data_IF_538843081813
#
_entry.id   IF_538843081813
#
_cell.length_a   1.000
_cell.length_b   1.000
_cell.length_c   1.000
_cell.angle_alpha   90.00
_cell.angle_beta   90.00
_cell.angle_gamma   90.00
#
_symmetry.space_group_name_H-M   'P 1'
#
loop_
_entity.id
_entity.type
_entity.pdbx_description
1 polymer ?
#
# COMPACT_ATOMS: atom_id res chain seq x y z
N UNK A 1 21.62 -8.72 10.28
CA UNK A 1 21.51 -7.35 9.21
C UNK A 1 23.36 -6.88 8.93
N UNK A 2 24.05 -6.86 7.86
CA UNK A 2 25.44 -6.30 8.65
C UNK A 2 25.32 -4.88 8.26
N UNK A 3 26.17 -4.71 9.10
CA UNK A 3 26.15 -3.29 9.53
C UNK A 3 27.09 -2.51 8.81
N UNK A 4 26.42 -0.76 8.43
CA UNK A 4 27.13 -0.31 7.76
C UNK A 4 29.07 -0.14 7.07
N UNK A 5 29.75 -0.31 6.51
CA UNK A 5 30.85 0.12 6.84
C UNK A 5 31.08 1.62 6.72
N UNK A 6 32.12 2.29 7.77
CA UNK A 6 32.37 3.71 7.54
C UNK A 6 32.61 4.18 6.22
N UNK A 7 31.69 5.16 5.98
CA UNK A 7 32.07 6.14 5.23
C UNK A 7 30.46 5.26 3.59
N UNK A 8 29.91 4.16 4.21
CA UNK A 8 28.49 3.88 3.15
C UNK A 8 27.84 4.93 3.62
N UNK A 9 26.89 5.26 2.17
CA UNK A 9 25.67 5.79 2.65
C UNK A 9 24.35 5.28 2.07
N UNK A 10 23.44 4.14 2.03
CA UNK A 10 22.13 4.26 1.64
C UNK A 10 21.13 5.42 1.33
N UNK A 11 20.75 5.74 0.36
CA UNK A 11 19.39 5.95 -0.21
C UNK A 11 18.00 5.75 -0.24
N UNK A 12 17.19 5.44 0.86
CA UNK A 12 15.97 5.00 0.39
C UNK A 12 15.02 5.74 0.28
N UNK A 13 14.01 5.96 -0.54
CA UNK A 13 13.19 7.25 -1.00
C UNK A 13 11.95 6.28 -1.55
N UNK A 14 11.07 7.11 -1.83
CA UNK A 14 9.11 6.89 -2.37
C UNK A 14 9.22 7.55 -3.28
N UNK A 15 8.49 7.84 -4.73
CA UNK A 15 8.10 8.71 -5.38
C UNK A 15 6.00 8.65 -4.97
N UNK A 16 5.97 9.68 -5.10
CA UNK A 16 4.30 9.69 -5.59
C UNK A 16 3.70 9.01 -6.43
N UNK A 17 2.49 8.27 -6.33
CA UNK A 17 1.96 7.35 -6.79
C UNK A 17 1.19 6.02 -5.88
N UNK A 18 0.84 5.14 -6.72
CA UNK A 18 -0.23 3.87 -5.87
C UNK A 18 0.47 2.77 -6.26
N UNK A 19 0.94 1.91 -5.73
CA UNK A 19 1.05 0.30 -6.24
C UNK A 19 2.81 0.47 -6.58
N UNK A 20 2.76 -0.03 -7.28
CA UNK A 20 4.02 0.06 -7.95
C UNK A 20 4.32 1.02 -8.98
N UNK A 21 3.50 2.26 -8.48
CA UNK A 21 3.69 3.96 -9.23
C UNK A 21 4.14 4.29 -7.68
N UNK A 22 4.40 4.34 -6.23
CA UNK A 22 4.83 4.30 -5.31
C UNK A 22 6.50 4.46 -5.31
N UNK A 23 6.88 3.62 -5.72
CA UNK A 23 8.11 3.48 -6.11
C UNK A 23 9.37 3.64 -7.54
N UNK A 24 10.69 4.29 -7.18
CA UNK A 24 11.39 4.58 -8.23
C UNK A 24 11.42 3.72 -8.91
N UNK A 25 11.41 3.67 -10.49
CA UNK A 25 11.99 3.10 -10.90
C UNK A 25 13.21 3.62 -11.67
N UNK A 26 13.41 2.65 -12.38
CA UNK A 26 15.31 2.28 -12.41
C UNK A 26 15.98 3.77 -12.84
N UNK A 27 15.34 4.40 -13.68
CA UNK A 27 15.46 5.95 -14.35
C UNK A 27 15.42 6.68 -13.26
N UNK A 28 14.44 6.60 -12.23
CA UNK A 28 14.43 7.65 -11.10
C UNK A 28 15.61 7.56 -10.50
N UNK A 29 16.08 5.91 -9.76
CA UNK A 29 16.69 6.00 -8.83
C UNK A 29 18.50 6.14 -9.60
N UNK A 30 18.23 6.05 -11.22
CA UNK A 30 19.98 6.52 -11.72
C UNK A 30 19.88 8.14 -11.59
N UNK A 31 18.74 8.83 -11.82
CA UNK A 31 18.55 10.20 -11.51
C UNK A 31 19.00 10.68 -10.36
N UNK A 32 18.66 9.84 -9.06
CA UNK A 32 18.76 10.20 -7.70
C UNK A 32 20.55 10.13 -7.59
N UNK A 33 20.79 8.52 -8.02
CA UNK A 33 22.10 8.28 -7.61
C UNK A 33 23.15 9.31 -8.24
N UNK A 34 23.09 9.73 -9.39
CA UNK A 34 24.23 10.66 -10.36
C UNK A 34 23.38 12.23 -9.46
N UNK A 35 22.59 12.48 -9.41
CA UNK A 35 22.45 13.92 -8.52
C UNK A 35 23.35 13.70 -7.37
N UNK A 36 23.58 12.83 -6.47
CA UNK A 36 23.97 12.76 -5.35
C UNK A 36 25.52 12.21 -5.54
N UNK A 37 25.84 11.61 -6.17
CA UNK A 37 27.53 11.18 -6.61
C UNK A 37 28.03 12.21 -6.92
N UNK A 38 27.13 13.61 -7.70
CA UNK A 38 27.98 15.04 -8.09
C UNK A 38 28.29 15.58 -6.81
N UNK A 39 27.64 15.25 -5.68
CA UNK A 39 27.82 16.03 -3.90
C UNK A 39 28.25 15.38 -3.06
N UNK A 40 28.31 14.32 -3.33
CA UNK A 40 28.78 13.36 -2.26
C UNK A 40 30.29 13.52 -1.67
N UNK A 41 30.78 13.90 -0.67
CA UNK A 41 32.37 13.45 -0.27
C UNK A 41 32.77 12.49 -1.31
N UNK A 42 34.26 12.55 -1.83
CA UNK A 42 35.09 11.45 -2.13
C UNK A 42 34.78 10.06 -1.88
N UNK A 43 35.18 10.50 -0.20
CA UNK A 43 35.47 8.90 0.30
C UNK A 43 33.95 8.29 0.57
N UNK A 44 32.95 9.13 0.21
CA UNK A 44 32.04 7.72 0.68
C UNK A 44 30.77 7.54 -0.05
N UNK A 45 30.96 6.23 -0.30
CA UNK A 45 30.42 5.11 -1.02
C UNK A 45 28.46 5.25 -1.34
N UNK A 46 28.24 5.46 -1.56
CA UNK A 46 26.95 5.85 -2.13
C UNK A 46 26.34 4.23 -2.64
N UNK A 47 24.98 4.05 -2.56
CA UNK A 47 24.44 2.94 -2.67
C UNK A 47 23.13 3.19 -2.44
N UNK A 48 21.98 3.05 -4.17
CA UNK A 48 20.08 3.63 -3.81
C UNK A 48 20.20 1.92 -4.23
N UNK A 49 19.83 1.56 -3.43
CA UNK A 49 19.26 -0.04 -3.88
C UNK A 49 18.14 0.06 -4.42
N UNK A 50 17.82 -0.58 -5.54
CA UNK A 50 16.62 -0.75 -6.38
C UNK A 50 15.17 -1.73 -5.53
N UNK A 51 14.40 -1.12 -4.68
CA UNK A 51 13.99 -1.84 -3.78
C UNK A 51 12.99 -3.01 -4.97
N UNK A 52 12.73 -3.88 -5.14
CA UNK A 52 12.21 -5.28 -6.09
C UNK A 52 11.00 -5.36 -4.69
N UNK A 53 10.09 -4.83 -5.44
CA UNK A 53 8.46 -4.45 -4.65
C UNK A 53 7.79 -5.35 -4.97
N UNK A 54 7.18 -6.22 -4.52
CA UNK A 54 6.13 -7.44 -4.82
C UNK A 54 4.88 -6.67 -5.01
N UNK A 55 4.31 -6.18 -6.12
CA UNK A 55 3.21 -5.95 -5.86
C UNK A 55 2.18 -7.03 -5.27
N UNK A 56 1.46 -7.08 -4.43
CA UNK A 56 0.26 -7.83 -3.84
C UNK A 56 -0.87 -7.99 -4.11
N UNK A 57 -1.91 -8.40 -4.62
CA UNK A 57 -3.35 -8.33 -5.23
C UNK A 57 -3.83 -8.78 -4.53
N UNK A 58 -4.63 -8.09 -3.10
CA UNK A 58 -5.26 -8.13 -1.61
C UNK A 58 -6.79 -8.20 -2.25
N UNK A 59 -7.41 -9.26 -2.19
CA UNK A 59 -8.64 -9.91 -2.40
C UNK A 59 -9.88 -9.38 -1.23
N UNK A 60 -10.19 -8.62 -1.47
CA UNK A 60 -11.45 -8.39 -0.06
C UNK A 60 -12.90 -8.29 -0.31
N UNK A 61 -13.50 -9.03 0.35
CA UNK A 61 -14.99 -9.39 0.50
C UNK A 61 -15.54 -8.80 1.41
N UNK A 62 -16.49 -7.93 0.77
CA UNK A 62 -17.38 -7.03 1.82
C UNK A 62 -18.76 -7.08 1.53
N UNK A 63 -19.67 -6.90 2.50
CA UNK A 63 -21.12 -6.13 2.26
C UNK A 63 -21.04 -5.13 2.32
N UNK A 64 -22.14 -4.11 1.98
CA UNK A 64 -22.06 -2.74 2.27
C UNK A 64 -23.21 -2.43 2.04
N UNK A 65 -23.94 -1.41 2.57
CA UNK A 65 -25.15 -0.89 2.83
C UNK A 65 -24.88 0.75 2.50
N UNK A 66 -25.63 1.34 1.62
CA UNK A 66 -25.43 2.73 1.26
C UNK A 66 -26.66 3.63 2.53
N UNK A 67 -26.23 4.83 2.52
CA UNK A 67 -27.02 6.11 3.06
C UNK A 67 -28.04 6.05 2.55
N UNK A 68 -27.87 6.34 1.16
CA UNK A 68 -28.75 6.31 -0.06
C UNK A 68 -28.28 7.68 -0.42
N UNK A 69 -27.11 8.82 -0.28
CA UNK A 69 -26.61 9.60 -0.92
C UNK A 69 -26.21 9.55 -2.07
N UNK A 70 -24.97 8.32 -2.22
CA UNK A 70 -24.35 7.80 -3.57
C UNK A 70 -24.88 6.83 -4.26
N UNK A 71 -24.90 6.70 -5.90
CA UNK A 71 -24.87 5.75 -6.51
C UNK A 71 -24.06 4.43 -5.60
N UNK A 72 -24.86 3.10 -6.24
CA UNK A 72 -24.12 2.17 -6.01
C UNK A 72 -22.42 1.94 -6.64
N UNK A 73 -21.98 2.57 -7.85
CA UNK A 73 -20.77 2.73 -8.23
C UNK A 73 -19.85 3.59 -7.73
N UNK A 74 -20.64 4.99 -6.86
CA UNK A 74 -19.89 6.31 -6.87
C UNK A 74 -19.67 5.54 -5.50
N UNK A 75 -20.25 4.69 -4.60
CA UNK A 75 -19.71 4.42 -3.50
C UNK A 75 -18.81 3.39 -3.49
N UNK A 76 -18.88 2.23 -4.35
CA UNK A 76 -17.91 1.86 -4.34
C UNK A 76 -16.47 2.54 -5.00
N UNK A 77 -16.69 3.34 -6.00
CA UNK A 77 -15.38 3.81 -6.09
C UNK A 77 -15.07 5.41 -5.05
N UNK A 78 -15.67 5.14 -3.74
CA UNK A 78 -14.94 5.76 -3.10
C UNK A 78 -14.57 5.30 -1.65
N UNK A 79 -15.07 3.76 -1.50
CA UNK A 79 -14.75 3.12 -0.96
C UNK A 79 -13.14 2.38 -1.16
N UNK A 80 -12.84 2.27 -2.77
CA UNK A 80 -11.77 2.03 -3.64
C UNK A 80 -10.95 3.02 -2.82
N UNK A 81 -11.15 4.20 -2.97
CA UNK A 81 -10.23 5.29 -3.02
C UNK A 81 -9.70 5.13 -1.77
N UNK A 82 -10.62 5.45 -0.59
CA UNK A 82 -10.40 5.70 0.73
C UNK A 82 -9.03 4.03 1.37
N UNK A 83 -9.36 2.98 0.69
CA UNK A 83 -8.50 1.92 1.27
C UNK A 83 -7.12 2.23 0.59
N UNK A 84 -7.35 2.56 -0.70
CA UNK A 84 -6.30 2.98 -1.46
C UNK A 84 -5.35 4.04 -0.91
N UNK A 85 -5.88 4.62 -0.29
CA UNK A 85 -5.28 5.98 0.66
C UNK A 85 -4.88 5.31 1.59
N UNK A 86 -5.70 4.67 2.88
CA UNK A 86 -4.99 4.19 3.50
C UNK A 86 -3.85 2.70 3.61
N UNK A 87 -3.82 1.93 1.88
CA UNK A 87 -2.44 1.52 1.85
C UNK A 87 -1.40 2.78 1.96
N UNK A 88 -1.74 4.04 0.48
CA UNK A 88 0.14 4.77 0.87
C UNK A 88 -0.03 5.46 2.24
N UNK A 89 -0.84 5.60 2.99
CA UNK A 89 -0.81 6.65 4.10
C UNK A 89 -0.02 4.84 5.52
N UNK A 90 -0.48 4.04 5.80
CA UNK A 90 0.12 3.24 6.52
C UNK A 90 0.46 1.80 6.03
N UNK A 91 0.37 1.36 4.73
CA UNK A 91 1.42 0.10 3.94
C UNK A 91 2.99 0.64 4.13
N UNK A 92 3.79 -0.67 5.01
CA UNK A 92 5.19 -0.45 5.10
C UNK A 92 5.68 -1.54 4.04
N UNK A 93 6.33 -1.76 3.19
CA UNK A 93 7.49 -2.40 2.66
C UNK A 93 8.03 -2.69 3.56
N UNK A 94 8.37 -3.70 4.04
CA UNK A 94 9.43 -4.66 4.97
C UNK A 94 10.25 -5.85 4.01
N UNK A 95 11.71 -6.23 4.39
CA UNK A 95 12.38 -7.02 3.56
C UNK A 95 11.77 -8.02 4.96
N UNK A 96 11.64 -8.27 5.99
CA UNK A 96 10.86 -9.56 6.78
C UNK A 96 9.57 -9.43 6.39
N UNK A 97 8.89 -9.02 5.93
CA UNK A 97 7.04 -8.72 5.47
C UNK A 97 6.35 -8.31 7.20
N UNK A 98 5.39 -7.81 6.39
CA UNK A 98 4.76 -6.31 6.89
C UNK A 98 3.14 -7.25 7.46
N UNK A 99 2.78 -6.41 8.61
CA UNK A 99 1.34 -6.68 8.51
C UNK A 99 0.13 -5.46 8.30
N UNK A 100 -1.02 -5.41 7.79
CA UNK A 100 -1.66 -4.55 7.62
C UNK A 100 -3.00 -4.88 7.98
N UNK A 101 -3.11 -4.17 9.43
CA UNK A 101 -3.83 -4.65 10.15
C UNK A 101 -5.68 -4.28 9.65
N UNK A 102 -6.20 -5.37 9.83
CA UNK A 102 -8.11 -5.13 9.75
C UNK A 102 -8.59 -4.08 10.04
N UNK A 103 -8.91 -3.21 11.69
CA UNK A 103 -8.50 -1.66 11.72
C UNK A 103 -8.43 -1.09 11.36
N UNK A 104 -7.41 -1.06 10.19
CA UNK A 104 -7.25 0.37 8.94
C UNK A 104 -8.26 0.43 7.91
N UNK A 105 -8.35 -1.02 7.55
CA UNK A 105 -9.53 -1.51 6.60
C UNK A 105 -10.93 -0.64 7.19
N UNK A 106 -10.99 -1.43 8.09
CA UNK A 106 -12.48 -1.04 9.01
C UNK A 106 -12.71 0.62 8.67
N UNK A 107 -11.39 1.17 9.50
CA UNK A 107 -11.55 2.73 9.21
C UNK A 107 -11.62 3.39 7.79
N UNK A 108 -11.15 2.86 6.91
CA UNK A 108 -11.03 3.25 5.30
C UNK A 108 -12.74 3.20 4.87
N UNK A 109 -13.18 1.94 5.49
CA UNK A 109 -14.45 1.68 4.44
C UNK A 109 -15.21 2.55 5.42
N UNK A 110 -15.10 2.79 6.68
CA UNK A 110 -16.19 3.26 7.69
C UNK A 110 -16.42 4.83 7.35
N UNK A 111 -15.00 5.22 7.00
CA UNK A 111 -14.97 6.91 6.04
C UNK A 111 -15.54 7.32 4.33
N UNK A 112 -15.73 5.96 3.72
CA UNK A 112 -16.00 5.56 2.56
C UNK A 112 -17.35 6.82 2.48
N UNK A 113 -17.19 7.81 1.26
CA UNK A 113 -18.83 8.31 1.10
C UNK A 113 -19.85 7.00 0.95
N UNK A 114 -20.96 7.56 1.35
CA UNK A 114 -22.07 6.75 0.78
C UNK A 114 -21.91 5.23 1.23
N UNK A 115 -21.42 4.96 2.64
CA UNK A 115 -21.77 4.14 3.22
C UNK A 115 -22.41 4.57 4.47
N UNK A 116 -23.53 3.88 5.12
CA UNK A 116 -24.34 3.92 6.00
C UNK A 116 -23.52 2.14 7.23
N UNK A 117 -23.68 1.40 6.81
CA UNK A 117 -23.21 0.29 7.18
C UNK A 117 -22.10 -0.41 6.81
N UNK A 118 -21.14 -1.51 7.07
CA UNK A 118 -20.79 -2.30 5.92
C UNK A 118 -20.09 -3.81 7.49
N UNK A 119 -19.49 -4.74 6.27
CA UNK A 119 -19.19 -6.08 7.21
C UNK A 119 -17.91 -6.55 6.30
N UNK A 120 -16.70 -6.68 7.03
CA UNK A 120 -15.76 -6.86 5.57
C UNK A 120 -16.31 -8.75 6.26
N UNK A 121 -16.56 -9.62 5.14
CA UNK A 121 -16.73 -11.64 5.43
C UNK A 121 -15.64 -11.76 5.11
N UNK A 122 -14.57 -11.52 4.09
CA UNK A 122 -13.14 -11.95 4.31
C UNK A 122 -12.22 -11.00 3.92
N UNK A 123 -10.89 -11.17 3.87
CA UNK A 123 -9.61 -10.65 3.93
C UNK A 123 -8.52 -12.02 2.85
N UNK A 124 -8.31 -11.54 2.00
CA UNK A 124 -6.72 -12.08 1.89
C UNK A 124 -6.21 -13.27 2.85
N UNK A 125 -6.36 -14.94 2.32
CA UNK A 125 -6.07 -15.59 3.01
C UNK A 125 -6.81 -15.90 4.39
N UNK A 126 -7.94 -15.08 4.89
CA UNK A 126 -8.50 -15.69 6.02
C UNK A 126 -9.65 -14.79 6.35
N UNK A 127 -10.23 -14.89 7.19
CA UNK A 127 -11.85 -14.55 7.45
C UNK A 127 -11.93 -12.93 8.04
N UNK A 128 -13.19 -12.26 7.40
CA UNK A 128 -13.33 -10.69 7.65
C UNK A 128 -12.45 -10.01 8.73
N UNK A 129 -12.01 -10.99 10.08
CA UNK A 129 -11.78 -10.16 11.68
C UNK A 129 -10.20 -10.71 10.74
N UNK A 130 -9.29 -11.11 10.04
CA UNK A 130 -8.34 -11.20 10.28
C UNK A 130 -6.93 -9.84 9.73
N UNK A 131 -6.15 -9.75 9.75
CA UNK A 131 -5.20 -8.63 9.40
C UNK A 131 -4.96 -9.53 8.07
N UNK A 132 -3.85 -8.41 7.12
CA UNK A 132 -3.33 -9.15 5.94
C UNK A 132 -2.22 -9.51 6.12
N UNK A 133 -1.25 -9.98 6.24
CA UNK A 133 -0.47 -10.82 5.82
C UNK A 133 0.61 -10.15 4.63
N UNK A 134 1.63 -9.55 4.96
CA UNK A 134 2.30 -9.27 3.43
C UNK A 134 3.89 -10.13 3.87
N UNK A 135 4.47 -10.51 2.47
CA UNK A 135 5.58 -11.20 2.50
C UNK A 135 6.34 -10.03 2.72
N UNK A 136 8.05 -10.33 2.15
CA UNK A 136 8.61 -10.07 2.41
C UNK A 136 8.75 -8.75 0.70
N UNK A 137 9.03 -7.48 1.13
CA UNK A 137 9.27 -6.83 0.42
C UNK A 137 7.34 -6.33 -0.93
N UNK A 138 6.22 -6.72 -0.30
CA UNK A 138 5.29 -7.09 -0.87
C UNK A 138 4.10 -5.15 -0.49
N UNK A 139 4.05 -5.00 -1.25
CA UNK A 139 3.17 -3.90 -1.29
C UNK A 139 1.65 -4.29 -1.53
N UNK A 140 0.54 -4.02 -0.80
CA UNK A 140 -0.99 -4.39 -0.61
C UNK A 140 -1.47 -3.62 -2.02
N UNK A 141 -2.22 -3.86 -3.22
CA UNK A 141 -2.71 -3.25 -4.10
C UNK A 141 -4.17 -3.92 -3.93
N UNK A 142 -4.97 -3.29 -4.43
CA UNK A 142 -6.63 -3.63 -4.08
C UNK A 142 -7.14 -4.19 -5.36
N UNK A 143 -7.19 -5.18 -5.44
CA UNK A 143 -8.24 -5.76 -6.32
C UNK A 143 -9.19 -6.66 -6.15
N UNK A 144 -10.27 -5.85 -6.16
CA UNK A 144 -11.77 -6.21 -5.38
C UNK A 144 -12.01 -7.49 -6.21
N UNK A 145 -12.05 -8.69 -6.20
CA UNK A 145 -12.88 -9.54 -6.21
C UNK A 145 -13.58 -9.75 -5.23
N UNK A 146 -15.45 -9.97 -5.52
CA UNK A 146 -16.60 -10.21 -4.88
C UNK A 146 -17.07 -9.53 -3.56
N UNK A 147 -17.40 -8.25 -4.02
CA UNK A 147 -18.35 -7.40 -3.09
C UNK A 147 -19.82 -7.96 -3.26
N UNK A 148 -20.55 -8.43 -2.49
CA UNK A 148 -21.79 -8.60 -2.39
C UNK A 148 -22.69 -7.29 -1.78
N UNK A 149 -23.01 -6.13 -2.55
CA UNK A 149 -23.74 -4.74 -2.18
C UNK A 149 -25.62 -5.55 -2.01
N UNK A 150 -25.98 -5.15 -0.73
CA UNK A 150 -27.32 -5.48 -0.90
C UNK A 150 -27.74 -3.85 -0.58
N UNK A 151 -28.51 -3.14 -1.38
CA UNK A 151 -29.43 -2.32 -1.31
C UNK A 151 -30.66 -2.19 -0.61
N UNK A 152 -31.12 -1.60 0.18
CA UNK A 152 -32.21 -1.74 1.38
C UNK A 152 -32.88 0.17 1.15
#
# INVERSE_FOLDING_TARGET
MAGMAHGQVTVRFVVEGTGAGVLPGAGTIAAVLAYITARKPVTAELSVPNPSVIQEAITISITVHGDGSLSQADTYAAILAEIESAFRERAEVNPAGSTFYNSYLQEAIGNSAGVDWFEITAVEGGAGTDDIALGANEYPTIVIGGITQNWV
#
